data_IF_796188717970
#
_entry.id   IF_796188717970
#
_cell.length_a   1.000
_cell.length_b   1.000
_cell.length_c   1.000
_cell.angle_alpha   90.00
_cell.angle_beta   90.00
_cell.angle_gamma   90.00
#
_symmetry.space_group_name_H-M   'P 1'
#
loop_
_entity.id
_entity.type
_entity.pdbx_description
1 polymer ?
#
# COMPACT_ATOMS: atom_id res chain seq x y z
N UNK A 1 -20.55 5.04 -5.99
CA UNK A 1 -20.06 4.55 -4.54
C UNK A 1 -18.09 4.39 -4.32
N UNK A 2 -17.32 5.09 -3.64
CA UNK A 2 -16.11 4.68 -3.79
C UNK A 2 -15.80 3.46 -3.07
N UNK A 3 -15.16 2.44 -2.81
CA UNK A 3 -14.61 1.01 -2.27
C UNK A 3 -13.30 1.74 -1.85
N UNK A 4 -13.35 1.58 -0.74
CA UNK A 4 -12.06 2.30 0.40
C UNK A 4 -11.41 0.66 0.87
N UNK A 5 -10.31 0.38 0.33
CA UNK A 5 -9.49 -0.67 1.26
C UNK A 5 -8.18 -0.16 2.15
N UNK A 6 -7.96 -0.99 3.31
CA UNK A 6 -7.02 -0.58 3.62
C UNK A 6 -5.90 -1.95 4.20
N UNK A 7 -5.21 -1.90 3.65
CA UNK A 7 -3.81 -3.00 3.98
C UNK A 7 -2.99 -2.43 5.09
N UNK A 8 -2.77 -3.29 6.05
CA UNK A 8 -1.60 -2.97 7.84
C UNK A 8 -0.94 -4.08 7.75
N UNK A 9 0.38 -3.74 8.20
CA UNK A 9 1.67 -4.66 8.88
C UNK A 9 2.09 -3.58 9.88
N UNK A 10 2.40 -4.73 10.90
CA UNK A 10 3.54 -3.57 11.75
C UNK A 10 4.64 -4.61 11.30
N UNK A 11 5.84 -3.65 11.11
CA UNK A 11 7.53 -3.45 10.84
C UNK A 11 8.22 -3.22 11.80
N UNK A 12 8.71 -3.91 12.32
CA UNK A 12 9.90 -3.45 13.28
C UNK A 12 9.91 -2.08 14.07
N UNK A 13 8.95 -2.31 14.52
CA UNK A 13 7.98 -1.74 15.55
C UNK A 13 7.17 -0.23 14.99
N UNK A 14 7.15 0.13 13.91
CA UNK A 14 6.57 0.79 12.87
C UNK A 14 4.92 0.06 12.20
N UNK A 15 4.07 0.95 12.06
CA UNK A 15 2.79 0.55 11.44
C UNK A 15 3.17 1.20 10.21
N UNK A 16 2.67 0.13 9.14
CA UNK A 16 2.67 0.49 7.39
C UNK A 16 1.31 0.18 7.31
N UNK A 17 0.75 1.31 6.69
CA UNK A 17 -0.87 1.23 6.26
C UNK A 17 -0.45 1.53 4.52
N UNK A 18 -1.04 0.88 3.93
CA UNK A 18 -1.83 1.64 2.52
C UNK A 18 -3.32 1.44 2.76
N UNK A 19 -3.97 3.30 1.94
CA UNK A 19 -4.99 3.31 2.18
C UNK A 19 -5.43 3.04 0.72
N UNK A 20 -6.31 2.30 -0.15
CA UNK A 20 -6.99 2.11 -1.62
C UNK A 20 -8.59 2.77 -1.80
N UNK A 21 -8.09 4.07 -2.57
CA UNK A 21 -9.67 4.44 -2.54
C UNK A 21 -9.46 4.22 -4.06
N UNK A 22 -10.95 3.46 -4.48
CA UNK A 22 -11.39 3.25 -5.56
C UNK A 22 -12.43 3.98 -6.16
N UNK A 23 -12.34 5.00 -7.08
CA UNK A 23 -13.73 6.31 -8.05
C UNK A 23 -12.94 5.92 -8.89
N UNK A 24 -13.85 7.28 -9.46
CA UNK A 24 -13.52 7.60 -10.78
C UNK A 24 -11.76 7.31 -10.94
N UNK A 25 -11.07 7.69 -9.86
CA UNK A 25 -9.52 7.35 -10.25
C UNK A 25 -9.45 6.38 -8.91
N UNK A 26 -8.33 5.79 -8.76
CA UNK A 26 -7.56 4.97 -7.71
C UNK A 26 -6.75 6.35 -7.23
N UNK A 27 -6.82 5.91 -5.98
CA UNK A 27 -5.51 6.77 -4.87
C UNK A 27 -5.49 5.80 -3.87
N UNK A 28 -3.79 5.80 -4.02
CA UNK A 28 -3.24 5.18 -2.83
C UNK A 28 -2.37 6.60 -1.83
N UNK A 29 -3.02 5.76 -0.87
CA UNK A 29 -2.25 6.51 0.58
C UNK A 29 -1.37 6.03 1.40
N UNK A 30 -0.12 6.39 1.25
CA UNK A 30 1.15 5.33 2.31
C UNK A 30 0.85 5.80 3.18
N UNK A 31 0.68 5.30 4.36
CA UNK A 31 1.13 6.10 6.17
C UNK A 31 2.56 5.16 6.78
N UNK A 32 3.09 6.14 7.47
CA UNK A 32 3.93 5.22 8.95
C UNK A 32 3.73 5.57 10.02
N UNK A 33 3.30 5.18 10.45
CA UNK A 33 2.71 5.80 12.08
C UNK A 33 1.37 7.00 11.99
N UNK A 34 0.68 6.38 11.03
CA UNK A 34 -0.64 7.06 10.71
C UNK A 34 -0.16 8.20 10.26
N UNK A 35 1.13 8.59 9.58
CA UNK A 35 1.37 10.02 8.83
C UNK A 35 1.60 9.46 7.59
N UNK A 36 1.27 10.49 6.52
CA UNK A 36 1.12 10.53 5.03
C UNK A 36 3.17 10.60 4.85
N UNK A 37 3.47 9.54 4.44
CA UNK A 37 4.78 9.38 3.77
C UNK A 37 4.86 9.04 2.36
N UNK A 38 3.30 8.98 1.42
CA UNK A 38 3.46 8.70 0.15
C UNK A 38 2.23 8.77 -0.34
N UNK A 39 1.87 9.62 -1.23
CA UNK A 39 0.22 9.62 -2.21
C UNK A 39 0.69 9.34 -3.61
N UNK A 40 -0.27 8.68 -4.42
CA UNK A 40 -0.33 8.72 -6.07
C UNK A 40 -1.79 8.34 -6.11
N UNK A 41 -2.18 8.88 -7.37
CA UNK A 41 -3.39 8.57 -7.98
C UNK A 41 -3.19 8.46 -9.78
N UNK A 42 -4.50 7.42 -10.01
CA UNK A 42 -4.05 6.61 -11.58
C UNK A 42 -5.52 6.72 -11.50
N UNK A 43 -5.64 6.49 -13.38
CA UNK A 43 -6.78 6.24 -13.73
C UNK A 43 -7.26 4.83 -13.48
N UNK A 44 -8.49 4.40 -13.52
CA UNK A 44 -8.86 3.25 -12.99
C UNK A 44 -8.73 1.80 -13.96
N UNK A 45 -7.63 2.16 -14.68
CA UNK A 45 -7.50 1.04 -16.15
C UNK A 45 -6.03 0.31 -15.72
N UNK A 46 -5.14 1.02 -15.65
CA UNK A 46 -3.71 0.28 -15.02
C UNK A 46 -3.68 -1.02 -14.69
N UNK A 47 -3.18 -2.06 -15.76
CA UNK A 47 -2.88 -3.49 -14.83
C UNK A 47 -1.64 -4.13 -14.76
N UNK A 48 -0.68 -2.80 -14.79
CA UNK A 48 0.05 -3.12 -14.05
C UNK A 48 0.59 -2.75 -12.39
N UNK A 49 1.45 -3.84 -12.33
CA UNK A 49 1.73 -3.55 -10.61
C UNK A 49 1.86 -1.82 -10.30
N UNK A 50 1.75 -1.47 -9.38
CA UNK A 50 2.12 -0.24 -8.64
C UNK A 50 3.24 -0.19 -7.69
N UNK A 51 4.14 0.45 -7.72
CA UNK A 51 5.23 0.46 -6.81
C UNK A 51 4.96 1.98 -6.23
N UNK A 52 4.91 2.22 -4.61
CA UNK A 52 5.05 3.53 -3.77
C UNK A 52 5.85 2.91 -2.79
N UNK A 53 7.25 3.76 -2.68
CA UNK A 53 8.32 4.13 -1.55
C UNK A 53 7.97 4.66 -0.71
N UNK A 54 8.84 4.16 0.27
CA UNK A 54 8.58 5.27 1.77
C UNK A 54 9.62 4.50 2.94
N UNK A 55 9.72 5.81 3.51
CA UNK A 55 10.92 5.21 4.90
C UNK A 55 10.37 5.15 6.05
N UNK A 56 10.93 3.80 6.76
CA UNK A 56 10.28 3.81 8.17
C UNK A 56 11.45 4.80 8.85
N UNK A 57 11.01 5.74 10.06
CA UNK A 57 11.48 6.55 10.95
C UNK A 57 13.38 5.60 11.76
N UNK A 58 14.30 5.72 12.01
CA UNK A 58 15.25 4.97 11.79
C UNK A 58 16.62 6.18 12.16
N UNK A 59 17.95 5.71 12.93
CA UNK A 59 18.83 6.07 12.19
C UNK A 59 20.00 4.79 12.19
N UNK A 60 20.28 4.66 10.10
CA UNK A 60 19.68 5.60 9.30
C UNK A 60 18.48 5.29 8.80
N UNK A 61 17.32 5.94 8.59
CA UNK A 61 16.18 5.36 7.69
C UNK A 61 16.18 4.67 7.26
N UNK A 62 15.13 4.00 7.09
CA UNK A 62 14.85 2.46 6.45
C UNK A 62 13.73 2.43 5.32
N UNK A 63 14.31 2.48 3.75
CA UNK A 63 13.79 2.59 2.77
C UNK A 63 13.03 1.36 2.37
N UNK A 64 11.89 1.41 1.98
CA UNK A 64 10.89 0.22 1.41
C UNK A 64 10.04 0.52 0.41
N UNK A 65 9.47 -0.61 0.14
CA UNK A 65 8.61 -0.23 -1.56
C UNK A 65 7.35 -1.11 -1.22
N UNK A 66 6.42 -0.69 -1.61
CA UNK A 66 5.64 -1.30 -1.77
C UNK A 66 4.75 -1.82 -3.31
N UNK A 67 4.77 -2.98 -3.57
CA UNK A 67 4.12 -3.40 -4.63
C UNK A 67 2.91 -3.41 -4.28
N UNK A 68 1.85 -3.19 -5.13
CA UNK A 68 0.15 -2.98 -4.86
C UNK A 68 0.02 -3.68 -6.28
N UNK A 69 -0.39 -4.99 -6.62
CA UNK A 69 -1.19 -5.84 -7.55
C UNK A 69 -2.50 -5.62 -7.51
N UNK A 70 -3.28 -5.35 -8.96
CA UNK A 70 -4.07 -5.79 -8.99
C UNK A 70 -4.28 -6.84 -10.16
N UNK A 71 -4.78 -8.06 -9.81
CA UNK A 71 -4.80 -9.33 -10.59
C UNK A 71 -6.33 -9.19 -11.81
N UNK A 72 -5.76 -9.27 -13.04
CA UNK A 72 -6.82 -8.44 -13.85
C UNK A 72 -7.97 -9.11 -14.20
N UNK A 73 -7.94 -10.80 -13.59
CA UNK A 73 -9.14 -11.90 -13.24
C UNK A 73 -9.54 -11.88 -12.22
N UNK A 74 -9.62 -10.89 -11.39
CA UNK A 74 -10.41 -10.40 -9.77
C UNK A 74 -10.31 -8.84 -9.50
N UNK A 75 -11.61 -7.97 -9.40
CA UNK A 75 -11.48 -6.99 -9.25
C UNK A 75 -11.77 -6.87 -7.61
N UNK A 76 -11.83 -7.68 -6.72
CA UNK A 76 -12.27 -7.82 -5.28
C UNK A 76 -10.57 -8.12 -4.88
N UNK A 77 -9.79 -8.73 -5.40
CA UNK A 77 -8.37 -9.09 -4.98
C UNK A 77 -7.32 -8.52 -5.58
N UNK A 78 -6.44 -7.72 -4.48
CA UNK A 78 -5.50 -6.82 -4.14
C UNK A 78 -4.37 -7.21 -3.69
N UNK A 79 -3.35 -7.91 -4.03
CA UNK A 79 -1.90 -8.24 -3.70
C UNK A 79 -1.29 -6.79 -3.31
N UNK A 80 -0.85 -7.22 -1.96
CA UNK A 80 -0.11 -5.72 -0.99
C UNK A 80 1.11 -6.45 -0.25
N UNK A 81 2.43 -6.20 -1.42
CA UNK A 81 3.70 -6.85 -0.45
C UNK A 81 4.61 -5.41 0.06
N UNK A 82 4.94 -5.16 1.13
CA UNK A 82 6.67 -4.52 1.78
C UNK A 82 7.60 -5.22 1.28
N UNK A 83 8.46 -4.99 0.41
CA UNK A 83 9.89 -5.08 0.45
C UNK A 83 10.80 -4.01 1.56
N UNK A 84 11.63 -4.99 2.07
CA UNK A 84 12.32 -3.71 2.97
C UNK A 84 13.50 -4.64 3.99
N UNK A 85 14.52 -4.32 3.39
CA UNK A 85 16.11 -4.63 3.40
C UNK A 85 16.02 -6.21 3.13
N UNK A 86 15.53 -6.02 1.84
CA UNK A 86 15.85 -7.49 0.48
C UNK A 86 14.72 -8.42 1.53
N UNK A 87 13.82 -8.02 2.37
CA UNK A 87 12.51 -9.01 2.38
C UNK A 87 11.49 -8.66 1.96
N UNK A 88 10.42 -9.34 1.38
CA UNK A 88 9.14 -9.58 1.06
C UNK A 88 8.55 -9.81 2.39
N UNK A 89 7.12 -9.42 2.70
CA UNK A 89 5.93 -9.15 3.53
C UNK A 89 4.99 -9.08 2.79
N UNK A 90 3.78 -10.33 2.77
CA UNK A 90 2.21 -9.60 2.39
C UNK A 90 1.82 -8.99 3.92
N UNK A 91 1.33 -7.89 3.43
CA UNK A 91 0.37 -6.83 3.94
C UNK A 91 -1.17 -7.63 4.02
N UNK A 92 -1.72 -7.78 5.29
CA UNK A 92 -3.43 -8.21 5.28
C UNK A 92 -4.30 -6.94 4.92
N UNK A 93 -5.29 -7.50 3.89
CA UNK A 93 -6.30 -6.19 4.28
C UNK A 93 -7.56 -6.03 4.81
N UNK A 94 -7.41 -5.15 5.84
CA UNK A 94 -8.27 -5.50 7.12
C UNK A 94 -9.75 -4.65 6.84
N UNK A 95 -10.35 -5.26 7.81
CA UNK A 95 -12.05 -5.46 7.93
C UNK A 95 -12.59 -4.10 7.12
N UNK A 96 -13.04 -3.53 6.59
CA UNK A 96 -13.74 -2.18 6.56
C UNK A 96 -14.89 -1.95 7.30
N UNK A 97 -14.57 -0.77 8.60
CA UNK A 97 -15.21 -0.82 9.25
C UNK A 97 -16.01 0.27 8.73
#
# INVERSE_FOLDING_TARGET
MSRHRHFHLDHAGHSVTLNIRDGRRTEYELLVDGKEVGYQRRRRHSTAAELLSGELPGEPPRVFDLEIEHPADSREEIVCVLEVDGARRPMAEGAAL
#
